data_IF_348631556958
#
_entry.id   IF_348631556958
#
_cell.length_a   1.000
_cell.length_b   1.000
_cell.length_c   1.000
_cell.angle_alpha   90.00
_cell.angle_beta   90.00
_cell.angle_gamma   90.00
#
_symmetry.space_group_name_H-M   'P 1'
#
loop_
_entity.id
_entity.type
_entity.pdbx_description
1 polymer ?
#
# COMPACT_ATOMS: atom_id res chain seq x y z
N UNK A 1 -0.56 -13.83 -16.88
CA UNK A 1 -0.12 -12.94 -15.68
C UNK A 1 -1.44 -12.22 -15.32
N UNK A 2 -1.57 -11.67 -13.52
CA UNK A 2 -2.40 -10.42 -13.45
C UNK A 2 -2.38 -9.66 -13.79
N UNK A 3 -3.65 -8.84 -13.87
CA UNK A 3 -3.04 -7.33 -14.28
C UNK A 3 -2.31 -6.14 -13.25
N UNK A 4 -3.12 -6.55 -11.98
CA UNK A 4 -2.42 -5.68 -11.02
C UNK A 4 -0.54 -6.30 -10.73
N UNK A 5 0.01 -7.10 -11.49
CA UNK A 5 1.42 -7.65 -11.65
C UNK A 5 1.98 -6.64 -12.37
N UNK A 6 0.92 -6.35 -13.88
CA UNK A 6 1.28 -5.75 -14.63
C UNK A 6 1.52 -3.99 -14.45
N UNK A 7 0.93 -3.64 -13.42
CA UNK A 7 0.79 -2.23 -12.64
C UNK A 7 2.03 -1.90 -12.02
N UNK A 8 2.40 -3.26 -11.18
CA UNK A 8 3.55 -2.82 -10.39
C UNK A 8 4.89 -3.13 -11.17
N UNK A 9 4.85 -3.61 -12.10
CA UNK A 9 6.02 -4.06 -13.31
C UNK A 9 5.90 -2.33 -14.28
N UNK A 10 4.96 -1.91 -14.62
CA UNK A 10 4.84 -0.59 -15.04
C UNK A 10 5.05 0.50 -14.35
N UNK A 11 5.01 0.25 -13.02
CA UNK A 11 5.33 0.97 -11.93
C UNK A 11 7.36 1.48 -11.74
N UNK A 12 7.40 -0.20 -11.80
CA UNK A 12 9.07 -0.61 -11.52
C UNK A 12 10.07 0.60 -13.23
N UNK A 13 8.99 0.28 -13.92
CA UNK A 13 9.63 0.58 -14.99
C UNK A 13 9.59 2.10 -15.36
N UNK A 14 8.27 2.84 -14.82
CA UNK A 14 9.03 4.25 -14.78
C UNK A 14 9.73 4.72 -14.03
N UNK A 15 10.47 4.03 -12.92
CA UNK A 15 11.46 4.49 -12.25
C UNK A 15 12.68 3.62 -12.26
N UNK A 16 13.21 3.23 -13.75
CA UNK A 16 14.08 3.02 -14.27
C UNK A 16 14.75 1.64 -14.06
N UNK A 17 13.34 0.83 -13.70
CA UNK A 17 13.09 -0.78 -13.26
C UNK A 17 13.52 -0.78 -11.87
N UNK A 18 13.66 -0.19 -10.96
CA UNK A 18 14.06 0.08 -9.58
C UNK A 18 13.68 0.31 -8.53
N UNK A 19 13.08 0.34 -7.84
CA UNK A 19 12.41 1.04 -6.60
C UNK A 19 13.09 0.29 -5.05
N UNK A 20 13.15 1.09 -3.99
CA UNK A 20 13.32 0.68 -2.71
C UNK A 20 11.56 0.18 -1.93
N UNK A 21 11.79 -0.88 -1.31
CA UNK A 21 10.75 -1.12 -0.99
C UNK A 21 9.57 -0.42 -0.52
N UNK A 22 9.97 0.23 0.73
CA UNK A 22 9.19 1.31 1.47
C UNK A 22 8.61 2.45 -0.11
N UNK A 23 9.68 2.68 -0.35
CA UNK A 23 8.64 3.87 -1.66
C UNK A 23 7.99 3.00 -3.01
N UNK A 24 8.66 1.73 -2.92
CA UNK A 24 7.52 1.06 -3.79
C UNK A 24 5.74 1.05 -2.87
N UNK A 25 6.13 0.13 -1.71
CA UNK A 25 4.54 0.63 -1.25
C UNK A 25 3.96 1.68 -1.53
N UNK A 26 4.45 2.80 -1.04
CA UNK A 26 3.99 4.23 -0.93
C UNK A 26 3.47 5.19 -2.12
N UNK A 27 4.71 4.47 -3.08
CA UNK A 27 3.79 5.21 -4.20
C UNK A 27 2.88 4.18 -5.30
N UNK A 28 2.30 2.58 -5.00
CA UNK A 28 1.45 2.11 -5.44
C UNK A 28 0.34 2.74 -4.53
N UNK A 29 0.67 2.64 -3.05
CA UNK A 29 -0.88 2.96 -2.30
C UNK A 29 -1.10 4.12 -3.05
N UNK A 30 -0.38 5.73 -2.97
CA UNK A 30 -0.92 6.84 -3.66
C UNK A 30 -1.19 6.80 -5.15
N UNK A 31 -0.83 6.12 -5.55
CA UNK A 31 -1.35 5.53 -6.81
C UNK A 31 -3.22 4.95 -7.12
N UNK A 32 -3.51 3.76 -5.79
CA UNK A 32 -4.68 3.41 -5.55
C UNK A 32 -5.78 4.68 -5.35
N UNK A 33 -5.16 5.15 -4.53
CA UNK A 33 -6.29 6.23 -3.96
C UNK A 33 -7.04 7.10 -4.97
N UNK A 34 -5.89 7.22 -6.74
CA UNK A 34 -6.56 7.85 -7.76
C UNK A 34 -7.36 6.63 -8.67
N UNK A 35 -7.21 5.35 -8.25
CA UNK A 35 -8.17 4.66 -9.04
C UNK A 35 -9.83 4.52 -8.46
N UNK A 36 -10.76 4.35 -8.98
CA UNK A 36 -11.97 4.13 -8.99
C UNK A 36 -12.40 2.75 -8.15
N UNK A 37 -11.62 1.95 -8.97
CA UNK A 37 -11.24 0.44 -8.75
C UNK A 37 -10.33 0.08 -7.91
N UNK A 38 -9.92 0.33 -7.07
CA UNK A 38 -7.71 0.09 -6.58
C UNK A 38 -7.97 -1.69 -6.94
N UNK A 39 -6.67 -1.74 -7.48
CA UNK A 39 -6.28 -3.45 -7.73
C UNK A 39 -5.61 -3.68 -6.62
N UNK A 40 -5.48 -2.99 -5.57
CA UNK A 40 -4.50 -3.13 -3.90
C UNK A 40 -5.56 -2.81 -3.02
N UNK A 41 -6.04 -3.09 -2.04
CA UNK A 41 -5.68 -3.08 -0.72
C UNK A 41 -4.45 -2.56 0.40
N UNK A 42 -4.54 -1.87 1.12
CA UNK A 42 -3.65 -1.52 2.19
C UNK A 42 -4.49 -1.48 3.53
N UNK A 43 -3.37 -1.70 4.75
CA UNK A 43 -4.03 -1.73 6.16
C UNK A 43 -2.46 -0.63 6.68
N UNK A 44 -3.16 0.23 7.95
CA UNK A 44 -1.65 0.64 8.58
C UNK A 44 -1.30 -0.38 9.51
N UNK A 45 0.16 -0.38 9.43
CA UNK A 45 1.03 -1.24 9.58
C UNK A 45 2.48 -0.69 9.60
N UNK A 46 3.40 -1.30 10.55
CA UNK A 46 4.35 -1.00 11.12
C UNK A 46 5.46 0.78 10.62
N UNK A 47 5.47 0.70 9.00
CA UNK A 47 5.81 2.12 8.28
C UNK A 47 4.54 3.06 7.96
N UNK A 48 3.16 2.58 8.07
CA UNK A 48 2.09 3.45 7.52
C UNK A 48 1.04 2.59 6.42
N UNK A 49 0.92 2.98 5.80
CA UNK A 49 0.02 1.85 4.22
C UNK A 49 1.03 0.75 4.31
N UNK A 50 0.26 -0.73 4.05
CA UNK A 50 1.19 -1.59 3.80
C UNK A 50 0.14 -3.08 3.07
N UNK A 51 0.20 -3.10 2.27
CA UNK A 51 -0.48 -4.22 1.36
C UNK A 51 0.72 -5.61 1.12
N UNK A 52 -0.39 -6.45 1.69
CA UNK A 52 -0.17 -7.84 1.86
C UNK A 52 -0.39 -8.52 0.35
N UNK A 53 -1.38 -8.08 -0.76
CA UNK A 53 -1.33 -8.55 -1.16
C UNK A 53 -0.34 -8.24 -2.68
N UNK A 54 -0.32 -6.98 -2.50
CA UNK A 54 1.15 -6.53 -3.28
C UNK A 54 2.58 -6.91 -2.80
N UNK A 55 2.54 -6.73 -1.57
CA UNK A 55 3.50 -8.18 -1.46
C UNK A 55 4.07 -9.58 -1.69
N UNK A 56 3.12 -10.05 -1.63
CA UNK A 56 2.91 -11.49 -2.02
C UNK A 56 2.72 -11.89 -3.47
N UNK A 57 2.28 -11.09 -4.03
CA UNK A 57 2.68 -10.49 -6.23
C UNK A 57 4.10 -9.87 -6.27
N UNK A 58 5.00 -9.26 -5.61
CA UNK A 58 6.13 -9.06 -5.65
C UNK A 58 7.38 -10.33 -5.55
N UNK A 59 6.66 -11.19 -4.07
CA UNK A 59 7.34 -12.36 -3.87
C UNK A 59 7.34 -13.10 -4.79
N UNK A 60 5.98 -13.44 -5.27
CA UNK A 60 5.69 -14.26 -6.51
C UNK A 60 6.34 -14.24 -8.25
N UNK A 61 6.20 -12.77 -8.31
CA UNK A 61 7.12 -12.62 -9.41
C UNK A 61 8.50 -12.72 -9.22
N UNK A 62 9.10 -12.12 -8.07
CA UNK A 62 10.90 -12.52 -7.52
C UNK A 62 10.78 -13.93 -8.19
N UNK A 63 10.42 -14.65 -7.00
CA UNK A 63 10.49 -16.74 -6.99
C UNK A 63 10.27 -17.20 -8.65
N UNK A 64 9.65 -16.20 -9.44
CA UNK A 64 9.55 -16.52 -11.06
C UNK A 64 10.63 -15.76 -11.80
N UNK A 65 11.64 -15.23 -11.03
CA UNK A 65 12.69 -14.55 -11.79
C UNK A 65 12.18 -13.56 -12.79
N UNK A 66 11.29 -12.71 -12.58
CA UNK A 66 11.14 -11.43 -13.05
C UNK A 66 11.32 -10.38 -12.63
N UNK A 67 11.44 -10.38 -10.87
CA UNK A 67 12.13 -9.56 -10.30
C UNK A 67 13.35 -9.80 -9.43
N UNK A 68 14.27 -9.01 -8.64
CA UNK A 68 15.44 -9.19 -8.40
C UNK A 68 15.22 -8.59 -7.17
N UNK A 69 14.79 -9.49 -6.12
CA UNK A 69 14.52 -8.91 -4.80
C UNK A 69 15.84 -9.06 -4.08
N UNK A 70 16.25 -7.70 -3.26
CA UNK A 70 17.56 -7.18 -2.33
C UNK A 70 17.03 -6.97 -0.97
N UNK A 71 17.54 -6.90 -0.05
CA UNK A 71 16.94 -6.50 1.51
C UNK A 71 16.16 -5.06 1.24
N UNK A 72 16.63 -4.22 0.15
CA UNK A 72 16.36 -2.92 0.41
C UNK A 72 15.72 -2.68 -0.62
N UNK A 73 15.41 -3.46 -1.80
CA UNK A 73 15.34 -3.19 -3.14
C UNK A 73 14.04 -4.31 -4.20
N UNK A 74 13.24 -3.58 -4.90
CA UNK A 74 13.30 -4.63 -5.87
C UNK A 74 13.40 -4.01 -7.03
N UNK A 75 14.10 -5.26 -8.01
CA UNK A 75 14.22 -4.69 -9.61
C UNK A 75 13.61 -5.67 -10.50
N UNK A 76 13.18 -4.65 -11.60
CA UNK A 76 12.51 -5.82 -12.61
C UNK A 76 13.50 -6.15 -13.41
N UNK A 77 13.70 -7.81 -13.92
CA UNK A 77 14.52 -8.28 -14.66
C UNK A 77 13.34 -8.76 -16.20
N UNK A 78 12.36 -7.50 -16.39
CA UNK A 78 11.90 -7.85 -17.99
C UNK A 78 12.36 -6.54 -18.68
N UNK A 79 12.19 -7.25 -19.69
CA UNK A 79 12.24 -6.09 -20.83
C UNK A 79 11.15 -5.45 -21.62
N UNK A 80 9.95 -6.43 -21.00
CA UNK A 80 8.56 -5.57 -21.52
C UNK A 80 8.45 -4.55 -21.88
N UNK A 81 7.49 -3.48 -22.16
CA UNK A 81 7.47 -2.39 -22.22
C UNK A 81 5.94 -2.41 -21.37
N UNK A 82 5.33 -2.40 -19.97
CA UNK A 82 4.65 -2.42 -19.44
C UNK A 82 3.68 -1.89 -19.21
N UNK A 83 4.28 -0.14 -19.98
CA UNK A 83 3.00 0.89 -19.79
C UNK A 83 2.24 0.81 -20.74
N UNK A 84 2.33 0.22 -21.79
CA UNK A 84 1.73 -0.20 -23.05
C UNK A 84 0.64 -1.67 -22.44
N UNK A 85 0.85 -1.84 -21.48
CA UNK A 85 0.27 -3.33 -21.32
C UNK A 85 -0.69 -3.04 -20.20
N UNK A 86 -0.79 -2.00 -19.70
CA UNK A 86 -2.17 -1.90 -18.78
C UNK A 86 -2.52 -0.40 -19.33
N UNK A 87 -4.04 -0.18 -19.17
CA UNK A 87 -4.98 0.28 -19.08
C UNK A 87 -4.64 2.52 -19.14
N UNK A 88 -5.31 2.89 -20.48
CA UNK A 88 -4.47 4.36 -20.52
C UNK A 88 -4.83 5.26 -19.88
N UNK A 89 -5.83 5.13 -18.38
CA UNK A 89 -6.26 5.69 -17.75
C UNK A 89 -4.86 5.62 -15.98
N UNK A 90 -4.55 4.24 -16.40
CA UNK A 90 -4.06 3.74 -15.19
C UNK A 90 -2.43 4.28 -15.50
N UNK A 91 -1.71 4.19 -16.67
CA UNK A 91 -0.84 4.37 -17.27
C UNK A 91 -0.73 6.07 -17.07
N UNK A 92 -1.50 6.91 -17.70
CA UNK A 92 -1.68 8.47 -16.90
C UNK A 92 -1.51 8.68 -15.64
N UNK A 93 -2.41 8.03 -14.76
CA UNK A 93 -2.22 8.22 -13.40
C UNK A 93 -0.84 8.15 -12.85
N UNK A 94 -0.14 6.63 -13.22
CA UNK A 94 1.08 6.21 -13.02
C UNK A 94 2.52 7.09 -13.25
N UNK A 95 2.37 8.02 -14.14
CA UNK A 95 2.82 8.75 -15.02
C UNK A 95 2.68 10.14 -13.79
N UNK A 96 1.25 11.00 -13.67
CA UNK A 96 1.05 11.29 -12.56
C UNK A 96 1.85 11.35 -11.03
N UNK A 97 1.85 10.22 -11.04
CA UNK A 97 2.26 9.55 -9.35
C UNK A 97 3.86 9.89 -9.76
N UNK A 98 4.62 9.78 -10.79
CA UNK A 98 5.92 9.83 -10.77
C UNK A 98 6.29 11.44 -11.27
N UNK A 99 5.49 11.67 -11.71
CA UNK A 99 5.71 13.60 -11.77
C UNK A 99 5.10 14.04 -10.72
N UNK A 100 4.89 13.82 -9.54
CA UNK A 100 4.42 14.73 -8.20
C UNK A 100 5.32 13.85 -7.08
N UNK A 101 5.64 12.74 -7.03
CA UNK A 101 6.28 11.89 -5.78
C UNK A 101 7.62 11.23 -6.29
N UNK A 102 7.96 11.26 -7.28
CA UNK A 102 9.24 10.73 -7.87
C UNK A 102 10.56 10.87 -7.91
N UNK A 103 10.74 12.43 -7.41
CA UNK A 103 11.92 12.88 -6.51
C UNK A 103 11.80 12.77 -4.93
N UNK A 104 10.82 12.24 -4.61
CA UNK A 104 10.62 12.02 -2.66
C UNK A 104 11.52 10.34 -2.48
N UNK A 105 12.21 11.07 -1.74
CA UNK A 105 13.25 9.69 -1.00
C UNK A 105 11.61 9.04 0.16
N UNK A 106 12.10 7.80 0.60
CA UNK A 106 11.07 6.85 1.57
C UNK A 106 10.43 7.57 2.32
N UNK A 107 12.10 8.84 3.41
CA UNK A 107 11.50 9.02 4.62
C UNK A 107 10.43 10.23 4.39
N UNK A 108 10.88 11.16 3.32
CA UNK A 108 9.58 12.72 2.31
C UNK A 108 8.70 11.67 2.12
N UNK A 109 8.44 10.54 1.07
CA UNK A 109 7.25 9.98 0.90
C UNK A 109 6.10 9.20 2.24
N UNK A 110 7.29 8.84 3.09
CA UNK A 110 6.39 8.89 4.78
C UNK A 110 5.51 9.59 5.40
N UNK A 111 6.56 10.72 5.32
CA UNK A 111 5.64 11.91 5.94
C UNK A 111 4.69 12.29 5.35
N UNK A 112 4.77 12.64 3.82
CA UNK A 112 3.55 13.08 2.88
C UNK A 112 2.29 12.11 3.14
N UNK A 113 2.47 10.36 2.82
CA UNK A 113 1.62 9.75 3.30
C UNK A 113 0.91 9.70 4.56
N UNK A 114 1.44 10.16 5.79
CA UNK A 114 0.76 10.27 7.00
C UNK A 114 0.25 11.53 7.47
N UNK A 115 0.72 12.70 6.69
CA UNK A 115 0.04 13.82 6.78
C UNK A 115 -1.54 13.80 6.06
N UNK A 116 -1.21 13.53 4.69
CA UNK A 116 -2.24 13.61 4.04
C UNK A 116 -3.30 11.92 4.17
N UNK A 117 -3.17 11.17 4.66
CA UNK A 117 -3.99 9.84 4.65
C UNK A 117 -4.08 9.25 6.33
N UNK A 118 -3.95 9.90 7.29
CA UNK A 118 -3.81 9.50 8.74
C UNK A 118 -3.84 8.34 8.93
N UNK A 119 -4.84 7.74 8.68
CA UNK A 119 -5.56 6.43 9.58
C UNK A 119 -4.54 5.28 9.33
N UNK A 120 -3.51 5.61 7.82
CA UNK A 120 -3.15 4.51 7.40
C UNK A 120 -1.54 4.37 8.30
N UNK A 121 -1.36 5.82 9.01
CA UNK A 121 -0.08 6.01 10.20
C UNK A 121 -0.28 5.37 11.53
N UNK A 122 -1.43 5.32 11.91
CA UNK A 122 -1.91 4.86 12.95
C UNK A 122 -1.70 3.60 14.02
N UNK A 123 -0.64 3.23 12.75
CA UNK A 123 -0.07 1.51 13.22
C UNK A 123 1.78 1.96 13.58
N UNK A 124 1.64 3.22 12.70
CA UNK A 124 3.54 3.26 12.40
C UNK A 124 4.22 3.29 13.68
N UNK A 125 5.48 2.18 13.69
CA UNK A 125 6.54 2.83 14.86
C UNK A 125 7.20 4.00 14.32
N UNK A 126 7.11 4.83 13.08
CA UNK A 126 8.48 5.73 13.13
C UNK A 126 7.31 7.17 12.73
N UNK A 127 6.02 6.64 13.64
CA UNK A 127 5.02 8.16 13.42
C UNK A 127 5.42 9.44 14.09
N UNK A 128 5.88 8.93 15.19
CA UNK A 128 6.30 10.03 16.38
C UNK A 128 7.40 10.70 15.63
N UNK A 129 8.66 10.03 15.28
CA UNK A 129 9.74 10.73 14.32
C UNK A 129 10.00 11.31 13.48
N UNK A 130 8.88 11.01 12.34
CA UNK A 130 8.83 11.20 11.37
C UNK A 130 7.52 12.63 11.42
N UNK A 131 7.06 12.80 12.15
CA UNK A 131 5.40 14.12 12.21
C UNK A 131 5.93 14.71 13.54
N UNK A 132 5.73 16.16 13.37
CA UNK A 132 5.88 17.65 14.85
C UNK A 132 4.47 16.93 15.39
N UNK A 133 4.56 17.41 16.46
CA UNK A 133 3.62 16.88 17.82
C UNK A 133 2.50 17.75 17.36
N UNK A 134 2.50 18.18 16.12
CA UNK A 134 0.84 19.01 15.92
C UNK A 134 0.34 17.82 14.51
N UNK A 135 0.92 17.27 13.81
CA UNK A 135 0.62 16.40 12.83
C UNK A 135 0.78 15.29 13.33
N UNK A 136 1.24 14.81 14.49
CA UNK A 136 1.03 13.35 14.92
C UNK A 136 -0.36 12.93 15.70
N UNK A 137 -0.98 14.58 16.77
CA UNK A 137 -2.04 14.79 17.36
C UNK A 137 -3.00 14.80 16.29
N UNK A 138 -2.97 15.12 15.36
CA UNK A 138 -3.53 14.84 14.20
C UNK A 138 -3.86 13.35 14.12
N UNK A 139 -2.86 12.67 13.66
CA UNK A 139 -3.02 11.09 13.43
C UNK A 139 -3.26 10.45 14.36
N UNK A 140 -3.52 10.82 15.89
CA UNK A 140 -3.63 10.06 17.14
C UNK A 140 -5.31 10.36 16.41
N UNK A 141 -5.99 11.50 16.27
CA UNK A 141 -7.24 11.70 16.11
C UNK A 141 -7.95 11.17 15.30
N UNK A 142 -7.08 10.35 14.47
CA UNK A 142 -8.14 9.46 13.23
C UNK A 142 -8.09 8.33 13.62
N UNK A 143 -7.05 7.81 15.16
CA UNK A 143 -7.42 6.47 15.29
C UNK A 143 -8.92 5.84 15.60
N UNK A 144 -9.43 5.06 15.06
CA UNK A 144 -11.11 4.78 15.38
C UNK A 144 -10.91 4.07 16.77
N UNK A 145 -12.09 5.22 17.32
CA UNK A 145 -12.69 5.52 18.65
C UNK A 145 -13.70 4.03 19.29
N UNK A 146 -14.19 3.57 18.32
CA UNK A 146 -15.27 2.51 18.95
C UNK A 146 -14.73 1.41 19.72
N UNK A 147 -16.03 1.78 21.23
CA UNK A 147 -16.21 0.64 22.35
C UNK A 147 -16.57 -0.29 22.23
N UNK A 148 -17.94 -0.08 20.78
CA UNK A 148 -19.02 -1.39 21.03
C UNK A 148 -18.44 -2.81 20.51
N UNK A 149 -18.35 -3.72 21.62
CA UNK A 149 -18.16 -4.96 20.82
C UNK A 149 -19.21 -5.38 19.88
N UNK A 150 -18.89 -5.97 19.26
CA UNK A 150 -19.58 -6.34 18.17
C UNK A 150 -19.46 -7.72 18.03
N UNK A 151 -19.99 -8.49 17.51
CA UNK A 151 -20.00 -9.92 16.98
C UNK A 151 -20.02 -9.81 15.60
N UNK A 152 -18.95 -10.49 14.86
CA UNK A 152 -18.54 -10.52 13.21
C UNK A 152 -18.96 -11.16 13.20
N UNK A 153 -20.02 -11.87 12.24
CA UNK A 153 -20.01 -13.11 11.47
C UNK A 153 -19.70 -12.43 10.02
N UNK A 154 -18.49 -12.48 9.74
CA UNK A 154 -18.12 -11.90 8.45
C UNK A 154 -17.49 -13.31 8.09
N UNK A 155 -18.40 -13.80 6.90
CA UNK A 155 -18.01 -14.30 6.06
C UNK A 155 -16.80 -14.08 5.05
N UNK A 156 -15.99 -14.66 4.59
CA UNK A 156 -14.93 -14.19 3.29
C UNK A 156 -15.93 -13.78 1.82
N UNK A 157 -16.76 -12.51 2.08
CA UNK A 157 -17.89 -11.77 0.91
C UNK A 157 -17.25 -11.81 -0.19
N UNK A 158 -15.74 -11.93 -0.88
CA UNK A 158 -15.76 -11.37 -2.06
C UNK A 158 -14.57 -10.46 -1.81
N UNK A 159 -14.15 -9.67 -0.43
CA UNK A 159 -13.72 -8.70 -0.11
C UNK A 159 -12.18 -9.75 0.02
N UNK A 160 -10.91 -8.29 -0.03
CA UNK A 160 -9.82 -8.52 -0.04
C UNK A 160 -9.37 -8.82 1.94
N UNK A 161 -8.25 -9.48 1.95
CA UNK A 161 -7.80 -9.66 3.35
C UNK A 161 -7.56 -8.44 4.03
N UNK A 162 -6.96 -7.54 3.01
CA UNK A 162 -6.29 -5.91 3.71
C UNK A 162 -8.05 -5.42 4.23
N UNK A 163 -8.96 -5.46 3.11
CA UNK A 163 -10.09 -5.01 3.47
C UNK A 163 -11.01 -5.59 4.58
N UNK A 164 -10.83 -6.84 4.48
CA UNK A 164 -11.68 -7.49 6.19
C UNK A 164 -10.37 -6.85 7.50
N UNK A 165 -8.97 -6.79 7.12
CA UNK A 165 -8.87 -6.37 8.70
C UNK A 165 -8.44 -4.68 8.67
N UNK A 166 -8.88 -3.97 7.48
CA UNK A 166 -9.47 -2.51 7.89
C UNK A 166 -10.96 -2.54 8.39
N UNK A 167 -11.99 -3.10 8.51
CA UNK A 167 -13.36 -3.28 9.04
C UNK A 167 -13.09 -3.39 10.26
N UNK A 168 -12.07 -4.74 10.60
CA UNK A 168 -11.61 -4.93 11.94
C UNK A 168 -11.08 -4.12 13.19
N UNK A 169 -9.95 -3.10 12.33
CA UNK A 169 -9.47 -2.34 13.15
C UNK A 169 -10.11 -0.91 13.17
N UNK A 170 -11.19 -0.71 12.39
CA UNK A 170 -12.13 0.26 12.46
C UNK A 170 -12.70 -0.04 13.72
N UNK A 171 -13.15 -1.21 14.28
CA UNK A 171 -14.00 -1.87 16.00
C UNK A 171 -12.93 -1.51 16.94
N UNK A 172 -11.56 -1.53 17.13
CA UNK A 172 -11.06 -1.76 17.84
C UNK A 172 -11.41 -2.35 19.10
N UNK A 173 -11.77 -4.10 18.85
CA UNK A 173 -11.41 -4.78 20.43
C UNK A 173 -11.76 -5.92 20.18
N UNK A 174 -11.10 -7.38 20.35
CA UNK A 174 -11.16 -8.69 21.07
C UNK A 174 -12.36 -9.69 19.75
N UNK A 175 -11.73 -10.58 19.10
CA UNK A 175 -11.78 -11.52 18.22
C UNK A 175 -12.02 -12.65 19.03
N UNK A 176 -13.50 -12.95 18.40
CA UNK A 176 -13.75 -14.64 18.88
C UNK A 176 -14.05 -15.63 17.27
N UNK A 177 -12.92 -16.32 17.02
CA UNK A 177 -13.21 -17.05 15.57
C UNK A 177 -14.40 -18.11 16.41
N UNK A 178 -15.55 -17.97 16.01
CA UNK A 178 -16.15 -19.40 15.91
C UNK A 178 -16.25 -20.02 14.72
N UNK A 179 -15.18 -21.11 14.75
CA UNK A 179 -15.40 -22.40 13.33
C UNK A 179 -16.78 -22.77 13.54
N UNK A 180 -17.64 -22.95 12.74
CA UNK A 180 -18.53 -24.13 12.49
C UNK A 180 -17.91 -25.37 11.90
#
# INVERSE_FOLDING_TARGET
>A
MFYRRKIILALLQLFEGELEKIRLQKLLFLFTQRQQKAEYDFIPYKFGCYSYSANADLTTMASKGMLTETDSHFKSNEKTDYLKAIKETDKKQLQEIKMLYGKMNANVLMKHTYINFPYWATKSIKAESILTANEFEKMNKSKPKSSKTILFTIGYEGISLEEYLNRLLKFNKNFFLKYE
#
